data_IF_558045807726
#
_entry.id   IF_558045807726
#
_cell.length_a   1.000
_cell.length_b   1.000
_cell.length_c   1.000
_cell.angle_alpha   90.00
_cell.angle_beta   90.00
_cell.angle_gamma   90.00
#
_symmetry.space_group_name_H-M   'P 1'
#
loop_
_entity.id
_entity.type
_entity.pdbx_description
1 polymer ?
#
# COMPACT_ATOMS: atom_id res chain seq x y z
N UNK A 1 -4.50 -20.44 11.13
CA UNK A 1 -3.62 -19.20 11.17
C UNK A 1 -4.57 -17.98 10.11
N UNK A 2 -5.15 -17.30 11.32
CA UNK A 2 -5.58 -16.11 11.01
C UNK A 2 -4.67 -14.71 10.62
N UNK A 3 -4.33 -14.27 9.53
CA UNK A 3 -4.03 -13.26 8.81
C UNK A 3 -4.06 -11.80 9.52
N UNK A 4 -3.37 -11.32 10.07
CA UNK A 4 -3.47 -10.11 11.27
C UNK A 4 -4.32 -9.31 9.61
N UNK A 5 -5.57 -8.64 9.52
CA UNK A 5 -6.43 -7.99 8.59
C UNK A 5 -6.11 -5.90 9.12
N UNK A 6 -4.95 -5.86 10.10
CA UNK A 6 -4.10 -4.24 10.27
C UNK A 6 -3.01 -4.16 8.81
N UNK A 7 -2.86 -3.22 8.54
CA UNK A 7 -1.27 -3.04 7.86
C UNK A 7 -0.56 -3.03 9.34
N UNK A 8 0.52 -3.76 8.86
CA UNK A 8 1.52 -3.88 9.93
C UNK A 8 1.63 -2.30 10.45
N UNK A 9 1.51 -2.23 11.86
CA UNK A 9 1.94 -0.89 12.58
C UNK A 9 3.26 -0.50 12.60
N UNK A 10 4.07 -1.02 11.44
CA UNK A 10 5.29 -1.05 11.70
C UNK A 10 5.75 0.69 10.96
N UNK A 11 6.82 1.25 11.92
CA UNK A 11 7.65 2.69 12.05
C UNK A 11 7.52 3.12 10.38
N UNK A 12 7.88 2.01 9.41
CA UNK A 12 8.16 2.23 7.64
C UNK A 12 6.57 2.64 7.06
N UNK A 13 6.02 1.84 7.81
CA UNK A 13 4.21 2.28 7.24
C UNK A 13 3.85 3.85 7.54
N UNK A 14 3.83 4.01 9.43
CA UNK A 14 3.89 5.05 9.42
C UNK A 14 4.71 6.44 8.41
N UNK A 15 5.87 6.45 8.13
CA UNK A 15 6.70 7.17 7.86
C UNK A 15 6.29 7.39 6.32
N UNK A 16 6.38 6.32 5.64
CA UNK A 16 5.28 6.33 4.21
C UNK A 16 4.06 7.21 4.06
N UNK A 17 2.93 6.69 5.40
CA UNK A 17 2.15 7.25 5.56
C UNK A 17 1.89 8.58 4.87
N UNK A 18 2.65 9.16 6.29
CA UNK A 18 3.06 10.53 6.62
C UNK A 18 3.77 11.66 5.34
N UNK A 19 4.82 10.70 4.78
CA UNK A 19 5.19 11.70 3.56
C UNK A 19 3.96 11.52 2.32
N UNK A 20 3.13 10.57 2.21
CA UNK A 20 2.52 10.27 1.17
C UNK A 20 1.17 11.01 1.65
N UNK A 21 1.04 11.81 2.26
CA UNK A 21 -0.44 12.73 3.17
C UNK A 21 -1.28 11.42 3.33
N UNK A 22 -0.95 10.00 3.31
CA UNK A 22 -2.29 9.50 2.86
C UNK A 22 -2.76 8.91 1.76
N UNK A 23 -2.08 9.44 0.81
CA UNK A 23 -2.86 9.57 -0.86
C UNK A 23 -1.41 8.19 -1.42
N UNK A 24 -1.81 7.47 -2.58
CA UNK A 24 -1.60 6.49 -2.98
C UNK A 24 -0.79 7.03 -3.80
N UNK A 25 0.71 6.59 -3.97
CA UNK A 25 1.75 7.05 -5.04
C UNK A 25 1.82 6.74 -6.21
N UNK A 26 0.96 5.50 -6.86
CA UNK A 26 0.44 5.21 -8.24
C UNK A 26 -1.06 6.09 -9.00
N UNK A 27 -1.78 6.29 -8.56
CA UNK A 27 -3.18 7.14 -8.67
C UNK A 27 -3.14 8.51 -8.16
N UNK A 28 -2.52 9.18 -7.31
CA UNK A 28 -2.60 10.28 -6.38
C UNK A 28 -4.09 10.29 -5.67
N UNK A 29 -4.87 9.18 -5.26
CA UNK A 29 -6.04 9.22 -4.73
C UNK A 29 -6.15 8.72 -3.47
N UNK A 30 -6.62 9.41 -2.11
CA UNK A 30 -6.90 9.14 -0.70
C UNK A 30 -6.52 7.66 -0.76
N UNK A 31 -6.14 6.98 0.60
CA UNK A 31 -6.15 5.77 0.88
C UNK A 31 -6.72 5.43 2.31
N UNK A 32 -7.88 4.29 2.50
CA UNK A 32 -8.08 4.29 3.47
C UNK A 32 -7.14 3.85 4.83
N UNK A 33 -7.59 4.94 5.68
CA UNK A 33 -5.88 4.17 6.72
C UNK A 33 -7.08 2.99 7.54
N UNK A 34 -7.92 2.47 7.94
CA UNK A 34 -9.01 1.35 8.57
C UNK A 34 -10.10 1.45 7.91
N UNK A 35 -10.39 -0.08 7.99
CA UNK A 35 -11.36 -1.23 7.41
C UNK A 35 -12.85 -0.78 7.92
N UNK A 36 -12.74 0.51 8.71
CA UNK A 36 -13.99 1.06 8.92
C UNK A 36 -14.16 2.74 8.30
N UNK A 37 -13.20 2.87 7.71
CA UNK A 37 -13.40 4.31 6.72
C UNK A 37 -13.87 3.54 5.49
N UNK A 38 -14.42 2.41 5.16
CA UNK A 38 -15.23 1.78 3.80
C UNK A 38 -16.41 1.34 4.03
N UNK A 39 -17.42 1.43 3.45
CA UNK A 39 -18.75 0.80 3.86
C UNK A 39 -18.85 -0.76 3.65
N UNK A 40 -17.46 -1.30 3.01
CA UNK A 40 -17.84 -2.98 2.46
C UNK A 40 -16.30 -3.48 2.47
N UNK A 41 -16.14 -4.95 3.10
CA UNK A 41 -15.36 -5.24 3.46
C UNK A 41 -14.16 -5.76 2.31
N UNK A 42 -14.96 -5.87 1.06
CA UNK A 42 -14.52 -6.29 -0.83
C UNK A 42 -14.14 -4.37 -0.99
N UNK A 43 -14.42 -3.50 -0.33
CA UNK A 43 -14.06 -2.33 -0.56
C UNK A 43 -12.60 -2.29 -0.29
N UNK A 44 -12.76 -3.02 0.81
CA UNK A 44 -11.29 -2.57 1.59
C UNK A 44 -10.01 -2.99 1.12
N UNK A 45 -10.78 -4.75 0.71
CA UNK A 45 -9.28 -5.29 0.27
C UNK A 45 -8.74 -5.05 -0.96
N UNK A 46 -9.73 -4.09 -1.60
CA UNK A 46 -8.84 -3.25 -2.93
C UNK A 46 -8.31 -1.97 -2.69
N UNK A 47 -8.69 -1.25 -1.83
CA UNK A 47 -8.76 0.24 -1.47
C UNK A 47 -7.32 0.34 -0.28
N UNK A 48 -7.09 -0.81 0.44
CA UNK A 48 -6.47 -0.96 1.95
C UNK A 48 -4.59 -0.63 1.25
N UNK A 49 -4.19 0.34 1.81
CA UNK A 49 -2.68 0.90 1.76
C UNK A 49 -1.80 -0.72 1.51
N UNK A 50 -0.78 -0.67 0.80
CA UNK A 50 0.08 -1.70 0.75
C UNK A 50 1.71 -1.30 0.30
N UNK A 51 2.30 -2.11 0.53
CA UNK A 51 3.87 -1.63 0.65
C UNK A 51 3.98 -2.08 -0.97
N UNK A 52 4.52 -1.05 -1.85
CA UNK A 52 4.87 -1.22 -3.41
C UNK A 52 6.05 -0.84 -3.30
N UNK A 53 7.04 -1.61 -4.41
CA UNK A 53 7.63 -1.35 -4.99
C UNK A 53 8.50 -0.34 -6.44
N UNK A 54 9.06 0.36 -6.11
CA UNK A 54 9.16 1.52 -7.15
C UNK A 54 9.70 0.54 -8.37
N UNK A 55 10.85 0.25 -7.91
CA UNK A 55 11.34 -0.43 -9.42
C UNK A 55 11.07 -2.27 -8.40
N UNK A 56 10.31 -2.84 -9.23
CA UNK A 56 9.77 -4.01 -8.93
C UNK A 56 11.39 -4.95 -8.98
N UNK A 57 11.37 -6.10 -7.51
CA UNK A 57 12.61 -6.94 -7.17
C UNK A 57 12.89 -8.10 -8.06
N UNK A 58 12.13 -8.09 -9.37
CA UNK A 58 12.17 -9.17 -9.88
C UNK A 58 12.67 -8.34 -11.68
N UNK A 59 12.54 -7.23 -11.55
CA UNK A 59 13.92 -6.40 -12.22
C UNK A 59 15.27 -5.57 -11.65
N UNK A 60 15.63 -6.29 -10.48
CA UNK A 60 16.88 -5.59 -9.31
C UNK A 60 16.96 -4.50 -8.62
N UNK A 61 15.19 -4.54 -8.88
CA UNK A 61 15.09 -3.52 -7.50
C UNK A 61 15.56 -3.59 -6.32
N UNK A 62 16.04 -2.90 -5.12
CA UNK A 62 16.43 -2.90 -4.19
C UNK A 62 15.15 -3.16 -3.28
N UNK A 63 15.46 -4.09 -1.77
CA UNK A 63 14.73 -3.97 -1.42
C UNK A 63 14.67 -3.17 0.04
N UNK A 64 14.45 -1.51 -0.50
CA UNK A 64 15.21 -0.25 0.45
C UNK A 64 13.85 0.20 0.73
N UNK A 65 14.08 0.91 1.90
CA UNK A 65 12.74 2.29 2.39
C UNK A 65 12.91 3.15 1.06
N UNK A 66 13.97 3.64 0.55
CA UNK A 66 14.12 4.59 -0.35
C UNK A 66 12.87 3.76 -1.81
N UNK A 67 12.66 2.78 -2.29
CA UNK A 67 12.59 1.69 -3.12
C UNK A 67 11.28 1.15 -2.47
N UNK A 68 10.29 1.87 -1.32
CA UNK A 68 9.05 1.29 -1.06
C UNK A 68 8.04 2.33 -0.78
N UNK A 69 7.13 2.17 -1.55
CA UNK A 69 5.68 3.72 -1.60
C UNK A 69 4.55 2.97 -1.08
N UNK A 70 3.77 2.91 -0.27
CA UNK A 70 1.87 3.03 0.04
C UNK A 70 1.41 3.13 -1.37
N UNK A 71 0.22 2.46 -1.58
CA UNK A 71 -0.17 2.10 -2.98
C UNK A 71 -1.36 1.01 -2.71
N UNK A 72 -3.08 1.55 -2.89
CA UNK A 72 -3.92 0.66 -2.96
C UNK A 72 -3.63 -0.73 -3.33
N UNK A 73 -4.12 -1.33 -2.43
CA UNK A 73 -3.90 -3.14 -3.24
C UNK A 73 -4.50 -3.02 -4.40
N UNK A 74 -4.94 -2.85 -4.71
CA UNK A 74 -5.64 -2.55 -6.49
C UNK A 74 -4.37 -1.93 -7.17
N UNK A 75 -4.38 -1.17 -7.46
CA UNK A 75 -3.17 -0.41 -8.07
C UNK A 75 -2.19 -1.05 -7.95
N UNK A 76 -1.04 -1.49 -6.77
CA UNK A 76 -0.09 -2.06 -6.54
C UNK A 76 -0.79 -3.35 -7.65
N UNK A 77 -1.73 -4.27 -7.50
CA UNK A 77 -2.06 -5.66 -8.39
C UNK A 77 -2.06 -5.07 -9.96
N UNK A 78 -2.37 -4.06 -10.26
CA UNK A 78 -2.44 -3.81 -11.66
C UNK A 78 -1.11 -3.20 -12.16
N UNK A 79 -0.31 -2.85 -11.68
CA UNK A 79 1.33 -2.12 -11.35
C UNK A 79 2.11 -3.64 -11.78
N UNK A 80 2.02 -4.25 -11.15
CA UNK A 80 2.53 -5.85 -10.75
C UNK A 80 2.12 -6.95 -12.35
N UNK A 81 0.73 -6.56 -12.79
CA UNK A 81 0.86 -7.31 -13.88
C UNK A 81 1.54 -6.64 -15.46
N UNK A 82 1.99 -5.79 -15.59
CA UNK A 82 2.00 -4.92 -16.31
C UNK A 82 4.27 -5.19 -16.16
#
# INVERSE_FOLDING_TARGET
MSQEFAPPATKLFQRLWQAQGGTCALCGKPMPSTRFEVGHATVWKKQRPTFDHIHALARGGPDTEANLQLAHAVCNRRKGRG
#
